data_IF_416085430719
#
_entry.id   IF_416085430719
#
_cell.length_a   1.000
_cell.length_b   1.000
_cell.length_c   1.000
_cell.angle_alpha   90.00
_cell.angle_beta   90.00
_cell.angle_gamma   90.00
#
_symmetry.space_group_name_H-M   'P 1'
#
loop_
_entity.id
_entity.type
_entity.pdbx_description
1 polymer ?
#
# COMPACT_ATOMS: atom_id res chain seq x y z
N UNK A 1 27.76 -6.45 -12.00
CA UNK A 1 26.93 -6.72 -11.17
C UNK A 1 26.84 -8.51 -11.81
N UNK A 2 26.70 -9.91 -11.88
CA UNK A 2 26.24 -10.59 -12.51
C UNK A 2 26.95 -11.08 -13.78
N UNK A 3 28.33 -11.23 -13.79
CA UNK A 3 29.14 -11.13 -15.12
C UNK A 3 29.20 -12.50 -15.65
N UNK A 4 30.08 -13.37 -14.56
CA UNK A 4 30.34 -14.50 -14.73
C UNK A 4 30.36 -15.44 -13.47
N UNK A 5 29.34 -16.04 -12.80
CA UNK A 5 29.29 -16.64 -11.36
C UNK A 5 30.85 -16.77 -11.03
N UNK A 6 31.15 -16.34 -9.55
CA UNK A 6 32.91 -16.13 -9.08
C UNK A 6 33.51 -17.42 -9.41
N UNK A 7 32.51 -18.76 -9.10
CA UNK A 7 33.44 -19.81 -8.65
C UNK A 7 33.34 -20.44 -10.22
N UNK A 8 32.43 -19.98 -11.42
CA UNK A 8 32.80 -20.52 -13.17
C UNK A 8 33.37 -20.08 -13.82
N UNK A 9 34.70 -19.12 -13.45
CA UNK A 9 35.83 -18.62 -14.37
C UNK A 9 36.83 -19.65 -14.76
N UNK A 10 36.92 -20.71 -14.42
CA UNK A 10 37.37 -21.48 -14.77
C UNK A 10 37.15 -21.99 -16.40
N UNK A 11 35.73 -22.07 -16.52
CA UNK A 11 35.30 -22.35 -18.05
C UNK A 11 35.74 -21.46 -18.72
N UNK A 12 36.62 -20.24 -18.54
CA UNK A 12 36.64 -19.15 -19.52
C UNK A 12 38.24 -19.08 -19.67
N UNK A 13 38.92 -20.20 -20.38
CA UNK A 13 40.38 -19.58 -20.69
C UNK A 13 41.18 -19.02 -21.22
N UNK A 14 39.82 -18.22 -22.10
CA UNK A 14 40.33 -16.88 -22.79
C UNK A 14 41.03 -15.63 -22.11
N UNK A 15 40.00 -15.44 -21.21
CA UNK A 15 40.13 -14.91 -19.67
C UNK A 15 41.52 -14.73 -19.09
N UNK A 16 41.69 -16.05 -18.74
CA UNK A 16 42.90 -16.96 -17.99
C UNK A 16 43.80 -16.26 -18.77
N UNK A 17 43.93 -16.55 -20.09
CA UNK A 17 45.20 -16.26 -20.99
C UNK A 17 45.57 -14.71 -20.90
N UNK A 18 44.44 -14.27 -20.77
CA UNK A 18 44.63 -12.61 -21.43
C UNK A 18 44.93 -12.03 -19.62
N UNK A 19 44.50 -12.68 -18.38
CA UNK A 19 45.09 -12.38 -17.36
C UNK A 19 46.25 -12.53 -16.46
N UNK A 20 46.70 -13.50 -17.38
CA UNK A 20 48.54 -14.34 -17.36
C UNK A 20 48.89 -12.96 -18.04
N UNK A 21 48.77 -12.71 -19.07
CA UNK A 21 49.87 -11.75 -19.93
C UNK A 21 49.87 -10.31 -19.26
N UNK A 22 48.46 -9.96 -19.05
CA UNK A 22 48.48 -8.63 -18.51
C UNK A 22 49.12 -8.38 -17.36
N UNK A 23 48.67 -9.21 -15.85
CA UNK A 23 48.84 -9.21 -14.90
C UNK A 23 50.44 -10.18 -14.11
N UNK A 24 50.36 -11.50 -15.04
CA UNK A 24 51.43 -12.32 -14.53
C UNK A 24 51.18 -13.58 -14.37
N UNK A 25 52.15 -14.11 -14.22
CA UNK A 25 51.67 -16.13 -14.22
C UNK A 25 50.85 -16.46 -13.93
N UNK A 26 50.83 -16.02 -12.30
CA UNK A 26 49.82 -16.14 -10.85
C UNK A 26 48.30 -15.82 -11.58
N UNK A 27 48.47 -14.92 -11.83
CA UNK A 27 46.74 -14.48 -12.34
C UNK A 27 46.26 -15.42 -12.95
N UNK A 28 44.19 -15.49 -11.87
CA UNK A 28 43.30 -16.44 -12.56
C UNK A 28 42.40 -15.21 -13.87
N UNK A 29 41.31 -16.17 -14.37
CA UNK A 29 40.62 -15.93 -15.06
C UNK A 29 39.84 -14.46 -14.33
N UNK A 30 39.63 -14.80 -13.21
CA UNK A 30 38.89 -13.06 -12.49
C UNK A 30 39.80 -12.01 -12.38
N UNK A 31 40.70 -12.27 -12.55
CA UNK A 31 41.68 -11.22 -12.48
C UNK A 31 41.40 -10.36 -13.69
N UNK A 32 41.12 -11.13 -14.77
CA UNK A 32 40.64 -9.89 -15.90
C UNK A 32 39.28 -9.07 -15.35
N UNK A 33 38.74 -9.57 -14.78
CA UNK A 33 37.02 -8.90 -14.15
C UNK A 33 37.89 -7.89 -13.20
N UNK A 34 38.97 -8.11 -12.36
CA UNK A 34 39.04 -7.01 -11.45
C UNK A 34 39.61 -5.90 -12.08
N UNK A 35 40.87 -6.79 -13.31
CA UNK A 35 41.39 -5.58 -13.85
C UNK A 35 40.78 -4.68 -14.80
N UNK A 36 39.24 -5.21 -14.89
CA UNK A 36 38.55 -4.05 -16.11
C UNK A 36 37.69 -3.08 -15.02
N UNK A 37 37.76 -3.56 -13.69
CA UNK A 37 37.29 -2.53 -12.94
C UNK A 37 38.02 -1.69 -12.14
N UNK A 38 39.31 -1.96 -12.20
CA UNK A 38 40.37 -0.94 -11.83
C UNK A 38 40.71 0.12 -13.00
N UNK A 39 40.54 -0.32 -14.33
CA UNK A 39 40.34 0.29 -15.66
C UNK A 39 39.24 1.36 -15.85
N UNK A 40 37.92 0.67 -15.42
CA UNK A 40 37.03 1.62 -15.39
C UNK A 40 36.96 2.87 -14.58
N UNK A 41 37.49 2.55 -13.25
CA UNK A 41 37.62 3.29 -11.98
C UNK A 41 39.11 4.47 -12.39
N UNK A 42 40.12 3.82 -13.19
CA UNK A 42 41.07 4.77 -13.80
C UNK A 42 40.41 5.63 -14.83
N UNK A 43 39.55 5.76 -15.37
CA UNK A 43 38.76 6.84 -16.26
C UNK A 43 37.81 7.48 -15.44
N UNK A 44 36.54 7.28 -14.34
CA UNK A 44 36.36 7.74 -13.72
C UNK A 44 36.89 8.68 -12.70
N UNK A 45 38.10 8.21 -12.30
CA UNK A 45 39.02 9.30 -11.12
C UNK A 45 39.16 10.62 -12.31
N UNK A 46 39.85 9.92 -13.52
CA UNK A 46 40.33 10.96 -14.64
C UNK A 46 39.64 12.40 -14.43
N UNK A 47 38.17 12.20 -14.29
CA UNK A 47 37.01 12.92 -14.24
C UNK A 47 36.59 13.56 -12.81
N UNK A 48 37.33 13.61 -12.00
CA UNK A 48 36.78 13.94 -10.84
C UNK A 48 35.68 13.51 -10.12
N UNK A 49 35.11 12.02 -10.29
CA UNK A 49 34.21 11.38 -10.20
C UNK A 49 34.69 9.85 -8.88
N UNK A 50 34.11 9.45 -8.40
CA UNK A 50 34.19 8.05 -7.75
C UNK A 50 33.40 7.23 -7.77
N UNK A 51 34.12 6.03 -8.09
CA UNK A 51 33.27 4.89 -8.97
C UNK A 51 32.22 3.86 -7.78
N UNK A 52 31.11 3.73 -8.00
CA UNK A 52 30.37 2.95 -7.11
C UNK A 52 30.23 1.27 -8.22
N UNK A 53 30.88 0.25 -7.11
CA UNK A 53 30.22 -0.89 -8.05
C UNK A 53 29.36 -2.26 -6.98
N UNK A 54 28.42 -2.81 -7.55
CA UNK A 54 27.94 -4.23 -7.00
C UNK A 54 29.09 -4.93 -6.25
N UNK A 55 28.41 -5.52 -5.06
CA UNK A 55 30.08 -6.21 -4.26
C UNK A 55 30.16 -7.76 -4.78
N UNK A 56 29.20 -8.19 -5.95
CA UNK A 56 28.97 -9.82 -6.34
C UNK A 56 30.19 -10.03 -6.57
N UNK A 57 30.55 -9.20 -7.79
CA UNK A 57 31.59 -9.64 -8.45
C UNK A 57 33.31 -10.04 -7.51
N UNK A 58 33.07 -9.51 -6.01
CA UNK A 58 34.16 -10.01 -5.31
C UNK A 58 34.32 -10.75 -4.05
N UNK A 59 35.31 -11.49 -4.06
CA UNK A 59 35.56 -12.63 -3.19
C UNK A 59 36.73 -12.70 -3.35
N UNK A 60 37.13 -13.99 -2.60
CA UNK A 60 38.72 -14.26 -2.03
C UNK A 60 39.50 -15.40 -3.11
N UNK A 61 39.16 -15.20 -4.51
CA UNK A 61 39.57 -15.91 -5.78
C UNK A 61 40.38 -14.97 -6.88
N UNK A 62 40.24 -13.72 -6.89
CA UNK A 62 41.57 -13.01 -7.55
C UNK A 62 42.61 -12.95 -6.85
N UNK A 63 44.33 -13.04 -7.58
CA UNK A 63 45.21 -12.65 -7.13
C UNK A 63 45.69 -11.26 -7.27
N UNK A 64 45.01 -10.30 -7.77
CA UNK A 64 44.76 -8.68 -8.12
C UNK A 64 43.82 -8.38 -6.76
N UNK A 65 43.96 -7.11 -6.90
CA UNK A 65 42.98 -6.36 -5.51
C UNK A 65 42.30 -5.30 -6.57
N UNK A 66 40.85 -5.34 -6.67
CA UNK A 66 40.38 -4.07 -6.83
C UNK A 66 40.40 -2.80 -5.67
N UNK A 67 40.64 -1.25 -6.89
CA UNK A 67 41.22 -0.49 -5.74
C UNK A 67 39.92 0.48 -4.83
N UNK A 68 40.51 0.82 -3.38
CA UNK A 68 39.69 0.62 -2.23
C UNK A 68 39.30 1.95 -2.30
N UNK A 69 39.31 2.42 -3.09
CA UNK A 69 38.34 4.26 -3.52
C UNK A 69 37.30 4.02 -4.17
N UNK A 70 36.88 2.63 -4.63
CA UNK A 70 35.36 2.58 -5.27
C UNK A 70 34.93 2.45 -4.14
N UNK A 71 33.42 2.83 -3.82
CA UNK A 71 32.67 2.37 -3.03
C UNK A 71 31.67 1.21 -3.89
N UNK A 72 31.68 0.03 -2.46
CA UNK A 72 30.63 -1.14 -2.63
C UNK A 72 29.22 -0.90 -2.18
N UNK A 73 28.50 -0.84 -3.42
CA UNK A 73 26.95 -1.55 -2.83
C UNK A 73 26.68 -2.99 -2.74
N UNK A 74 26.66 -3.13 -1.02
CA UNK A 74 26.19 -4.89 -0.48
C UNK A 74 25.15 -5.07 -0.94
N UNK A 75 25.02 -6.12 -1.92
CA UNK A 75 23.50 -6.54 -1.53
C UNK A 75 23.18 -7.62 -1.47
N UNK A 76 24.59 -8.59 -1.87
CA UNK A 76 24.57 -10.30 -1.86
C UNK A 76 25.53 -10.42 -0.67
N UNK A 77 25.23 -11.43 -0.07
CA UNK A 77 26.68 -12.25 0.99
C UNK A 77 26.33 -13.57 0.96
N UNK A 78 27.49 -14.37 0.78
CA UNK A 78 27.38 -15.90 0.71
C UNK A 78 28.72 -16.57 0.99
N UNK A 79 28.49 -17.77 1.02
CA UNK A 79 30.20 -18.24 0.93
C UNK A 79 31.04 -17.88 -0.03
N UNK A 80 30.59 -17.17 -0.74
CA UNK A 80 31.91 -16.45 -2.45
C UNK A 80 32.37 -15.64 -2.19
N UNK A 81 31.31 -14.80 -1.39
CA UNK A 81 31.81 -13.33 -1.49
C UNK A 81 31.98 -12.51 -0.76
N UNK A 82 32.70 -11.28 -0.11
CA UNK A 82 32.68 -10.72 1.08
C UNK A 82 31.66 -10.29 1.41
N UNK A 83 31.77 -10.25 2.86
CA UNK A 83 30.87 -9.60 3.93
C UNK A 83 30.98 -7.84 3.90
N UNK A 84 29.83 -6.95 4.12
CA UNK A 84 30.65 -6.01 4.29
C UNK A 84 31.28 -5.35 5.48
N UNK A 85 31.81 -6.51 6.70
CA UNK A 85 32.69 -6.12 7.58
C UNK A 85 33.96 -6.95 6.88
N UNK A 86 33.87 -7.42 5.85
CA UNK A 86 35.23 -7.94 5.25
C UNK A 86 35.69 -6.79 4.61
N UNK A 87 34.63 -6.21 3.68
CA UNK A 87 35.25 -5.15 2.69
C UNK A 87 35.55 -4.04 3.84
N UNK A 88 35.39 -3.67 4.35
CA UNK A 88 35.61 -2.40 5.40
C UNK A 88 36.71 -2.58 6.03
N UNK A 89 37.08 -3.74 6.41
CA UNK A 89 38.52 -4.44 7.10
C UNK A 89 39.84 -4.55 6.15
N UNK A 90 39.10 -4.87 4.77
CA UNK A 90 40.15 -3.97 3.36
C UNK A 90 40.46 -2.85 3.09
N UNK A 91 39.57 -1.88 3.29
CA UNK A 91 39.78 -0.53 3.34
C UNK A 91 38.35 0.11 2.50
N UNK A 92 37.87 -0.71 2.12
CA UNK A 92 36.63 -0.28 1.16
C UNK A 92 35.68 0.64 1.92
N UNK A 93 34.68 1.71 1.14
CA UNK A 93 33.50 2.20 1.78
C UNK A 93 32.09 1.65 1.12
N UNK A 94 30.94 1.30 2.01
CA UNK A 94 29.95 0.53 2.08
C UNK A 94 28.55 1.03 1.74
N UNK A 95 27.83 0.80 0.98
CA UNK A 95 26.23 1.38 1.09
C UNK A 95 25.71 -0.11 1.16
N UNK A 96 24.47 0.08 2.49
CA UNK A 96 23.76 -1.05 2.44
C UNK A 96 22.45 -1.09 1.38
N UNK A 97 22.58 -2.17 0.72
CA UNK A 97 21.77 -2.61 -0.54
C UNK A 97 21.19 -3.62 -0.70
N UNK A 98 20.64 -4.10 0.81
CA UNK A 98 20.01 -5.42 1.23
C UNK A 98 18.50 -5.99 0.44
N UNK A 99 19.30 -6.87 -0.31
CA UNK A 99 17.89 -7.64 -1.24
C UNK A 99 16.94 -8.02 -0.51
N UNK A 100 16.95 -8.33 0.92
CA UNK A 100 15.54 -8.51 1.10
C UNK A 100 14.83 -8.09 1.42
N UNK A 101 15.30 -6.60 1.73
CA UNK A 101 14.79 -5.09 2.32
C UNK A 101 14.26 -4.53 1.37
N UNK A 102 15.19 -4.19 0.55
CA UNK A 102 15.77 -2.98 -0.11
C UNK A 102 15.26 -3.11 -1.79
N UNK A 103 14.88 -3.99 -2.25
CA UNK A 103 14.47 -4.14 -3.82
C UNK A 103 13.03 -4.48 -4.08
N UNK A 104 12.93 -3.23 -5.44
CA UNK A 104 11.33 -3.64 -5.66
C UNK A 104 11.72 -3.90 -7.04
N UNK A 105 10.86 -4.90 -7.24
CA UNK A 105 11.59 -5.80 -9.34
C UNK A 105 9.81 -5.55 -9.68
N UNK A 106 9.78 -4.97 -10.82
CA UNK A 106 8.80 -4.57 -11.19
C UNK A 106 7.66 -6.30 -11.48
N UNK A 107 6.65 -6.29 -11.39
CA UNK A 107 5.84 -7.54 -11.06
C UNK A 107 6.13 -8.55 -10.55
N UNK A 108 6.67 -8.21 -9.32
CA UNK A 108 7.57 -9.24 -8.57
C UNK A 108 6.80 -8.84 -7.61
N UNK A 109 5.76 -9.81 -6.53
CA UNK A 109 5.58 -9.09 -5.33
C UNK A 109 6.52 -9.86 -4.20
N UNK A 110 6.64 -11.17 -4.20
CA UNK A 110 7.10 -11.88 -3.20
C UNK A 110 8.91 -11.00 -2.84
N UNK A 111 9.64 -10.62 -3.74
CA UNK A 111 10.52 -9.94 -3.38
C UNK A 111 10.69 -8.57 -3.11
N UNK A 112 9.57 -7.80 -3.55
CA UNK A 112 9.17 -6.43 -3.80
C UNK A 112 9.48 -5.91 -1.80
N UNK A 113 10.00 -4.67 -2.06
CA UNK A 113 10.48 -3.66 -0.71
C UNK A 113 8.99 -3.12 -0.13
N UNK A 114 8.30 -3.71 0.97
CA UNK A 114 7.31 -3.32 1.61
C UNK A 114 7.66 -1.92 2.61
N UNK A 115 6.43 -1.03 2.64
CA UNK A 115 6.48 0.57 3.41
C UNK A 115 6.50 -0.45 4.86
N UNK A 116 5.58 -1.24 5.05
CA UNK A 116 5.24 -1.36 6.35
C UNK A 116 6.49 -2.13 6.93
N UNK A 117 7.28 -3.66 6.82
CA UNK A 117 8.28 -3.64 6.91
C UNK A 117 9.60 -2.99 6.91
N UNK A 118 9.78 -2.10 6.21
CA UNK A 118 10.85 -0.71 6.18
C UNK A 118 10.43 0.00 7.51
N UNK A 119 9.21 -0.21 7.26
CA UNK A 119 9.14 0.92 8.85
C UNK A 119 9.53 0.17 9.92
N UNK A 120 8.39 -1.03 10.72
CA UNK A 120 8.82 -1.81 11.40
C UNK A 120 10.24 -2.83 11.90
N UNK A 121 10.54 -3.22 10.32
CA UNK A 121 11.72 -4.35 10.80
C UNK A 121 13.02 -4.17 10.29
N UNK A 122 13.01 -3.05 9.20
CA UNK A 122 14.20 -2.80 8.59
C UNK A 122 14.98 -1.59 9.32
N UNK A 123 16.45 -1.78 9.62
CA UNK A 123 17.71 -1.04 10.41
C UNK A 123 18.52 -0.78 9.43
N UNK A 124 19.42 0.35 9.09
CA UNK A 124 19.82 0.98 8.39
C UNK A 124 21.50 0.11 8.07
N UNK A 125 21.67 0.00 9.22
CA UNK A 125 22.84 -0.55 9.94
C UNK A 125 23.12 -1.87 9.58
N UNK A 126 21.49 -2.71 9.57
CA UNK A 126 21.89 -4.31 9.58
C UNK A 126 21.91 -4.62 7.45
N UNK A 127 22.97 -5.39 7.71
CA UNK A 127 22.89 -5.97 6.39
C UNK A 127 22.25 -7.15 5.67
N UNK A 128 22.70 -7.91 4.46
CA UNK A 128 22.09 -8.92 4.19
C UNK A 128 22.14 -9.76 4.80
N UNK A 129 23.24 -10.42 5.22
CA UNK A 129 23.61 -11.32 6.29
C UNK A 129 23.23 -11.22 7.88
N UNK A 130 22.24 -10.17 8.06
CA UNK A 130 22.60 -9.60 9.34
C UNK A 130 23.46 -9.31 10.19
N UNK A 131 24.56 -9.08 9.62
CA UNK A 131 25.35 -7.74 9.99
C UNK A 131 25.19 -6.73 10.43
N UNK A 132 25.66 -6.29 11.84
CA UNK A 132 25.25 -5.00 12.10
C UNK A 132 26.24 -4.10 12.24
N UNK A 133 26.42 -2.86 11.95
CA UNK A 133 27.64 -1.78 10.90
C UNK A 133 26.88 -0.56 11.18
N UNK A 134 26.49 -0.53 12.52
CA UNK A 134 26.11 0.96 13.27
C UNK A 134 27.37 1.92 13.73
N UNK A 135 27.49 2.89 13.39
CA UNK A 135 28.32 3.95 14.25
C UNK A 135 29.45 3.73 13.02
N UNK A 136 29.89 2.80 12.24
CA UNK A 136 31.04 2.75 11.10
C UNK A 136 31.33 3.78 10.07
N UNK A 137 31.90 4.32 10.41
CA UNK A 137 32.23 5.70 9.14
C UNK A 137 32.25 5.24 7.71
N UNK A 138 32.70 3.96 7.48
CA UNK A 138 32.79 3.51 5.66
C UNK A 138 31.30 3.16 5.98
N UNK A 139 30.56 3.06 6.41
CA UNK A 139 29.14 2.93 5.88
C UNK A 139 28.28 3.93 6.02
N UNK A 140 27.94 4.19 4.42
CA UNK A 140 27.12 5.43 3.65
C UNK A 140 25.51 5.15 4.30
N UNK A 141 24.94 4.36 4.59
CA UNK A 141 23.94 4.36 4.98
C UNK A 141 22.76 3.42 3.80
N UNK A 142 21.70 3.30 3.34
CA UNK A 142 20.99 2.69 2.67
C UNK A 142 20.05 3.29 1.57
N UNK A 143 19.69 2.51 0.70
CA UNK A 143 19.39 2.82 -0.47
C UNK A 143 18.24 1.95 -1.25
N UNK A 144 16.70 2.06 -1.71
CA UNK A 144 15.96 1.01 -2.66
C UNK A 144 16.91 0.95 -3.92
N UNK A 145 16.27 -0.65 -4.22
CA UNK A 145 16.87 -0.21 -5.66
C UNK A 145 15.86 -1.10 -6.47
N UNK A 146 15.09 -0.02 -7.57
CA UNK A 146 14.25 -0.47 -8.17
C UNK A 146 14.97 -1.32 -9.41
N UNK A 147 14.21 -2.06 -9.63
CA UNK A 147 14.55 -3.02 -10.87
C UNK A 147 13.06 -3.38 -11.89
N UNK A 148 13.35 -2.86 -12.80
CA UNK A 148 12.66 -3.03 -14.31
C UNK A 148 12.47 -4.10 -14.98
N UNK A 149 12.88 -5.38 -14.33
CA UNK A 149 13.28 -6.71 -15.07
C UNK A 149 11.89 -6.86 -15.70
N UNK A 150 10.32 -6.58 -15.51
CA UNK A 150 9.58 -6.86 -16.32
C UNK A 150 8.51 -5.52 -16.58
N UNK A 151 9.61 -4.69 -17.43
CA UNK A 151 9.17 -3.63 -17.78
C UNK A 151 7.44 -2.45 -17.97
N UNK A 152 7.09 -3.89 -18.35
CA UNK A 152 5.44 -3.66 -18.99
C UNK A 152 4.35 -4.19 -18.09
N UNK A 153 5.05 -4.35 -16.77
CA UNK A 153 4.44 -4.72 -15.54
C UNK A 153 3.58 -3.75 -14.92
N UNK A 154 4.00 -2.76 -14.87
CA UNK A 154 3.59 -1.42 -13.91
C UNK A 154 4.00 -0.13 -14.73
N UNK A 155 3.21 0.54 -14.84
CA UNK A 155 3.29 2.03 -15.38
C UNK A 155 3.90 3.00 -14.55
N UNK A 156 5.05 4.01 -14.81
CA UNK A 156 5.49 5.06 -14.26
C UNK A 156 4.19 5.48 -12.79
N UNK A 157 2.71 5.71 -12.94
CA UNK A 157 1.98 6.31 -12.24
C UNK A 157 2.23 4.92 -10.76
N UNK A 158 1.91 3.81 -11.42
CA UNK A 158 1.98 2.74 -10.06
C UNK A 158 3.23 2.45 -9.57
N UNK A 159 4.01 2.85 -10.30
CA UNK A 159 5.58 3.04 -9.66
C UNK A 159 5.25 3.92 -8.24
N UNK A 160 5.18 5.24 -9.04
CA UNK A 160 5.16 6.36 -7.77
C UNK A 160 4.20 5.57 -6.61
N UNK A 161 2.88 5.70 -6.69
CA UNK A 161 2.21 5.08 -5.95
C UNK A 161 2.45 4.28 -4.84
N UNK A 162 3.63 3.39 -5.51
CA UNK A 162 4.10 2.51 -4.62
C UNK A 162 5.24 2.50 -4.16
N UNK A 163 6.30 3.25 -5.03
CA UNK A 163 7.30 4.18 -4.13
C UNK A 163 7.07 5.21 -3.37
N UNK A 164 5.88 5.56 -3.44
CA UNK A 164 5.40 7.15 -2.39
C UNK A 164 5.63 6.24 -0.71
N UNK A 165 4.94 5.54 -0.46
CA UNK A 165 5.37 4.85 1.18
C UNK A 165 6.37 4.36 1.86
N UNK A 166 7.53 3.73 0.34
CA UNK A 166 8.54 3.04 0.29
C UNK A 166 9.35 4.11 0.74
N UNK A 167 9.91 5.19 0.08
CA UNK A 167 10.40 6.16 0.48
C UNK A 167 10.45 6.55 1.74
N UNK A 168 9.15 7.38 2.04
CA UNK A 168 8.73 7.66 3.65
C UNK A 168 9.14 6.99 4.71
N UNK A 169 9.04 5.70 4.25
CA UNK A 169 9.84 4.70 5.61
C UNK A 169 11.18 4.53 5.69
N UNK A 170 11.74 4.86 4.63
CA UNK A 170 13.23 4.67 3.80
C UNK A 170 13.75 5.49 4.88
N UNK A 171 13.25 7.17 4.41
CA UNK A 171 13.44 8.02 5.23
C UNK A 171 13.55 8.58 6.32
N UNK A 172 12.50 7.94 6.98
CA UNK A 172 12.31 7.76 8.59
C UNK A 172 13.45 7.12 9.16
N UNK A 173 13.84 6.04 8.52
CA UNK A 173 14.67 4.71 9.08
C UNK A 173 16.28 5.20 8.56
N UNK A 174 16.38 5.95 7.49
CA UNK A 174 17.98 6.35 7.28
C UNK A 174 18.09 7.71 7.87
N UNK A 175 17.19 8.66 8.44
CA UNK A 175 17.28 9.79 8.95
C UNK A 175 18.08 9.20 10.65
N UNK A 176 18.02 8.56 10.75
CA UNK A 176 18.70 7.87 12.44
C UNK A 176 17.60 8.33 13.52
N UNK A 177 16.57 9.30 13.19
CA UNK A 177 16.17 9.47 14.13
C UNK A 177 14.74 8.01 15.15
N UNK A 178 14.48 8.35 16.44
CA UNK A 178 13.51 7.49 16.43
C UNK A 178 12.12 7.42 16.41
N UNK A 179 11.70 6.46 15.79
CA UNK A 179 10.35 6.38 14.94
C UNK A 179 9.17 6.97 15.45
N UNK A 180 8.77 8.12 15.25
CA UNK A 180 7.93 8.91 15.32
C UNK A 180 6.59 8.44 16.31
N UNK A 181 6.56 7.43 15.70
CA UNK A 181 5.12 6.35 15.75
C UNK A 181 5.75 4.61 16.03
N UNK A 182 4.86 4.19 16.78
CA UNK A 182 5.14 2.85 17.08
C UNK A 182 5.25 2.02 15.63
N UNK A 183 3.56 1.84 14.82
CA UNK A 183 3.08 1.46 14.18
C UNK A 183 3.34 2.45 12.72
N UNK A 184 3.62 1.22 11.66
CA UNK A 184 3.35 2.29 10.00
C UNK A 184 2.03 2.17 9.98
N UNK A 185 0.69 1.66 10.56
CA UNK A 185 -0.31 2.32 10.20
C UNK A 185 -0.51 3.38 11.13
N UNK A 186 0.08 3.96 11.77
CA UNK A 186 -0.01 5.44 12.73
C UNK A 186 0.72 6.08 11.85
N UNK A 187 2.19 5.34 11.29
CA UNK A 187 2.88 6.43 10.34
C UNK A 187 2.20 7.41 8.91
N UNK A 188 1.28 6.20 8.15
CA UNK A 188 0.53 6.31 7.23
C UNK A 188 -0.20 7.80 7.71
N UNK A 189 -0.94 8.19 8.83
CA UNK A 189 -1.22 9.07 8.41
C UNK A 189 -0.52 10.61 8.89
N UNK A 190 0.53 10.42 9.62
CA UNK A 190 1.62 11.46 9.28
C UNK A 190 2.03 11.69 8.08
N UNK A 191 2.40 10.75 6.89
CA UNK A 191 2.98 10.66 5.83
C UNK A 191 2.36 11.36 5.02
N UNK A 192 0.48 11.11 5.59
CA UNK A 192 -0.58 11.80 4.58
C UNK A 192 -0.64 13.30 4.63
N UNK A 193 -0.32 13.84 6.42
CA UNK A 193 -0.38 15.12 6.66
C UNK A 193 0.93 15.88 5.98
N UNK A 194 1.99 15.55 5.93
CA UNK A 194 3.11 15.52 5.50
C UNK A 194 2.91 15.69 3.67
N UNK A 195 2.34 14.51 3.00
CA UNK A 195 1.97 15.41 1.85
C UNK A 195 3.36 15.07 0.85
N UNK A 196 2.65 15.96 -0.13
CA UNK A 196 3.94 16.15 -1.56
C UNK A 196 4.54 17.47 -0.91
N UNK A 197 5.76 17.25 -1.82
CA UNK A 197 7.00 18.83 -1.74
C UNK A 197 6.00 19.78 -2.33
N UNK A 198 6.41 21.00 -2.05
CA UNK A 198 6.26 21.98 -2.53
C UNK A 198 6.08 22.36 -4.40
N UNK A 199 4.98 22.82 -4.95
CA UNK A 199 4.94 22.30 -6.46
C UNK A 199 4.92 21.14 -7.64
N UNK A 200 4.39 20.11 -6.11
CA UNK A 200 3.92 19.01 -6.45
C UNK A 200 2.31 19.19 -7.36
N UNK A 201 2.54 18.56 -9.15
CA UNK A 201 1.23 19.12 -9.66
C UNK A 201 0.48 17.86 -9.89
N UNK A 202 1.09 17.17 -8.88
CA UNK A 202 0.18 15.62 -9.37
C UNK A 202 0.88 15.00 -10.38
N UNK A 203 0.72 13.88 -10.65
CA UNK A 203 0.51 13.07 -11.93
C UNK A 203 -0.85 13.38 -12.26
N UNK A 204 -1.01 14.22 -14.06
CA UNK A 204 -2.25 14.51 -13.97
C UNK A 204 -2.92 13.49 -14.94
N UNK A 205 -3.74 12.34 -14.05
CA UNK A 205 -4.22 11.38 -15.11
C UNK A 205 -5.42 11.46 -14.36
N UNK A 206 -6.60 10.94 -15.05
CA UNK A 206 -8.34 10.40 -14.86
C UNK A 206 -7.60 8.79 -13.99
N UNK A 207 -8.41 9.00 -12.77
CA UNK A 207 -7.73 8.17 -12.16
C UNK A 207 -8.66 6.61 -12.44
N UNK A 208 -7.71 5.48 -13.04
CA UNK A 208 -7.66 4.42 -13.42
C UNK A 208 -6.40 3.47 -12.45
N UNK A 209 -7.38 3.30 -11.17
CA UNK A 209 -6.75 2.50 -9.83
C UNK A 209 -6.48 1.30 -10.39
N UNK A 210 -5.22 0.50 -10.94
CA UNK A 210 -5.23 -0.68 -11.12
C UNK A 210 -4.50 -1.02 -9.66
N UNK A 211 -5.35 -2.12 -9.42
CA UNK A 211 -4.63 -2.72 -8.32
C UNK A 211 -4.98 -4.57 -8.79
N UNK A 212 -3.41 -5.17 -8.99
CA UNK A 212 -3.32 -6.59 -8.88
C UNK A 212 -3.27 -7.25 -8.01
N UNK A 213 -4.14 -7.66 -7.47
CA UNK A 213 -4.35 -8.47 -6.16
C UNK A 213 -3.90 -10.37 -5.70
N UNK A 214 -2.50 -10.52 -5.81
CA UNK A 214 -2.15 -11.73 -5.60
C UNK A 214 -2.89 -12.44 -4.42
N UNK A 215 -3.95 -12.60 -3.83
CA UNK A 215 -4.13 -13.36 -2.96
C UNK A 215 -5.97 -13.79 -3.22
N UNK A 216 -5.58 -15.11 -3.91
CA UNK A 216 -7.28 -15.73 -3.36
C UNK A 216 -7.68 -17.04 -2.23
N UNK A 217 -8.47 -16.42 -1.57
CA UNK A 217 -9.05 -17.35 -0.77
C UNK A 217 -9.50 -18.69 -1.06
N UNK A 218 -9.29 -19.13 -1.09
CA UNK A 218 -9.75 -20.80 -1.58
C UNK A 218 -10.86 -21.17 -1.58
N UNK A 219 -12.00 -21.46 -3.18
CA UNK A 219 -13.18 -21.59 -2.87
C UNK A 219 -13.21 -21.99 -4.27
N UNK A 220 -12.59 -22.76 -5.23
CA UNK A 220 -12.59 -23.29 -6.39
C UNK A 220 -13.38 -24.37 -7.25
N UNK A 221 -14.28 -24.86 -5.78
CA UNK A 221 -15.55 -25.62 -5.62
C UNK A 221 -16.79 -25.33 -5.36
N UNK A 222 -17.01 -23.61 -5.33
CA UNK A 222 -17.84 -22.82 -5.05
C UNK A 222 -17.81 -21.77 -6.42
N UNK A 223 -16.77 -21.72 -7.60
CA UNK A 223 -17.38 -21.09 -9.00
C UNK A 223 -17.17 -19.90 -8.79
N UNK A 224 -16.15 -19.10 -8.25
CA UNK A 224 -15.79 -17.37 -7.89
C UNK A 224 -14.76 -17.55 -7.40
N UNK A 225 -13.96 -16.31 -7.28
CA UNK A 225 -12.74 -15.49 -6.53
C UNK A 225 -13.45 -14.49 -6.18
N UNK A 226 -13.15 -14.26 -5.05
CA UNK A 226 -13.12 -12.66 -3.60
C UNK A 226 -11.76 -12.31 -3.63
N UNK A 227 -11.81 -11.07 -3.61
CA UNK A 227 -10.66 -10.51 -4.09
C UNK A 227 -10.94 -9.03 -2.62
N UNK A 228 -9.99 -9.01 -2.18
CA UNK A 228 -9.83 -7.79 -0.87
C UNK A 228 -9.15 -6.79 -1.42
N UNK A 229 -9.72 -5.15 -2.01
CA UNK A 229 -9.30 -4.32 -2.69
C UNK A 229 -8.82 -3.84 -1.42
N UNK A 230 -8.51 -3.59 -0.05
CA UNK A 230 -8.26 -3.17 0.63
C UNK A 230 -8.40 -1.85 1.18
N UNK A 231 -8.79 -0.44 0.28
CA UNK A 231 -9.37 0.75 0.50
C UNK A 231 -10.99 0.29 -0.29
N UNK A 232 -11.88 1.46 -0.19
CA UNK A 232 -13.42 0.99 -0.55
C UNK A 232 -12.93 2.22 -1.60
N UNK A 233 -13.75 1.18 -3.05
CA UNK A 233 -13.75 1.83 -4.30
C UNK A 233 -15.35 1.51 -4.77
N UNK A 234 -15.62 3.40 -5.65
CA UNK A 234 -16.44 2.98 -6.52
C UNK A 234 -15.87 2.39 -7.54
N UNK A 235 -16.52 0.76 -8.38
CA UNK A 235 -15.89 -0.32 -9.14
C UNK A 235 -16.74 0.48 -10.27
N UNK A 236 -15.98 0.70 -11.39
CA UNK A 236 -16.47 1.03 -12.83
C UNK A 236 -17.02 -0.43 -13.74
N UNK A 237 -15.33 -1.18 -13.76
CA UNK A 237 -15.39 -2.32 -14.21
C UNK A 237 -14.64 -3.29 -13.75
N UNK A 238 -14.67 -4.29 -13.97
CA UNK A 238 -14.01 -5.37 -13.64
C UNK A 238 -13.71 -6.71 -15.23
N UNK A 239 -12.56 -6.73 -15.35
CA UNK A 239 -12.29 -7.40 -16.35
C UNK A 239 -11.47 -9.33 -15.84
N UNK A 240 -11.63 -9.96 -16.56
CA UNK A 240 -11.16 -11.24 -16.24
C UNK A 240 -10.84 -12.00 -18.09
N UNK A 241 -9.74 -12.65 -17.98
CA UNK A 241 -9.07 -13.45 -19.07
C UNK A 241 -10.24 -14.89 -19.56
N UNK A 242 -11.52 -14.85 -18.64
CA UNK A 242 -12.30 -15.81 -19.14
C UNK A 242 -13.50 -14.68 -19.20
N UNK A 243 -14.67 -15.38 -19.50
CA UNK A 243 -16.10 -14.45 -19.58
C UNK A 243 -17.04 -14.74 -17.78
N UNK A 244 -17.00 -13.48 -17.78
CA UNK A 244 -17.91 -13.04 -16.88
C UNK A 244 -18.73 -13.54 -16.55
N UNK A 245 -19.58 -13.78 -15.74
CA UNK A 245 -21.21 -14.50 -15.34
C UNK A 245 -21.88 -13.30 -14.28
N UNK A 246 -21.17 -12.94 -13.55
CA UNK A 246 -21.60 -11.72 -12.84
C UNK A 246 -20.25 -11.42 -11.61
N UNK A 247 -20.72 -10.22 -11.20
CA UNK A 247 -20.25 -9.81 -10.44
C UNK A 247 -20.55 -9.09 -9.25
N UNK A 248 -20.14 -9.56 -7.89
CA UNK A 248 -20.72 -9.11 -6.51
C UNK A 248 -19.86 -8.31 -5.62
N UNK A 249 -20.13 -7.36 -4.92
CA UNK A 249 -19.46 -5.70 -4.36
C UNK A 249 -20.06 -6.43 -2.91
N UNK A 250 -18.93 -6.11 -2.17
CA UNK A 250 -18.96 -6.15 -0.63
C UNK A 250 -18.12 -5.22 -0.01
N UNK A 251 -18.33 -4.78 1.60
CA UNK A 251 -17.64 -4.16 2.40
C UNK A 251 -16.73 -4.86 3.26
N UNK A 252 -17.48 -5.83 3.74
CA UNK A 252 -16.99 -6.98 4.73
C UNK A 252 -16.74 -8.17 4.47
N UNK A 253 -16.86 -8.75 3.45
CA UNK A 253 -16.87 -10.12 2.69
C UNK A 253 -17.98 -10.71 3.09
N UNK A 254 -18.87 -10.54 3.76
CA UNK A 254 -20.17 -11.69 4.00
C UNK A 254 -21.22 -10.65 3.58
N UNK A 255 -21.77 -9.62 3.34
CA UNK A 255 -22.88 -9.49 2.48
C UNK A 255 -22.86 -9.15 1.21
N UNK A 256 -23.22 -9.66 0.17
CA UNK A 256 -22.20 -9.81 -1.22
C UNK A 256 -24.38 -9.01 -1.90
N UNK A 257 -23.70 -8.37 -2.87
CA UNK A 257 -24.94 -7.10 -3.93
C UNK A 257 -24.38 -7.74 -5.52
N UNK A 258 -25.20 -7.66 -6.03
CA UNK A 258 -24.66 -7.69 -7.81
C UNK A 258 -24.72 -5.98 -8.33
N UNK A 259 -25.53 -5.56 -7.30
CA UNK A 259 -25.54 -4.05 -7.43
C UNK A 259 -24.04 -3.38 -7.72
N UNK A 260 -23.94 -2.42 -8.36
CA UNK A 260 -22.44 -1.71 -8.23
C UNK A 260 -22.21 -0.46 -7.62
N UNK A 261 -22.22 -0.94 -6.26
CA UNK A 261 -21.85 -0.26 -4.97
C UNK A 261 -20.36 0.14 -4.38
N UNK A 262 -20.67 1.12 -3.62
CA UNK A 262 -18.78 1.21 -3.07
C UNK A 262 -18.30 -0.53 -2.59
N UNK A 263 -17.36 -0.63 -2.86
CA UNK A 263 -16.86 -2.05 -1.82
C UNK A 263 -15.35 -1.76 -2.03
N UNK A 264 -15.31 -2.62 -0.71
CA UNK A 264 -13.92 -2.85 -0.79
C UNK A 264 -13.44 -4.42 -1.04
N UNK A 265 -14.86 -5.49 -1.14
CA UNK A 265 -14.23 -6.91 -1.73
C UNK A 265 -14.97 -6.85 -2.77
N UNK A 266 -14.90 -7.64 -3.59
CA UNK A 266 -15.20 -7.95 -4.90
C UNK A 266 -15.46 -9.67 -4.84
N UNK A 267 -16.14 -10.11 -5.14
CA UNK A 267 -16.59 -11.70 -6.19
C UNK A 267 -16.91 -11.63 -7.18
N UNK A 268 -16.34 -12.65 -7.92
CA UNK A 268 -16.16 -12.67 -9.24
C UNK A 268 -16.53 -14.33 -9.85
N UNK A 269 -17.32 -14.63 -10.33
CA UNK A 269 -18.31 -15.22 -11.03
C UNK A 269 -17.57 -15.44 -12.68
N UNK A 270 -16.86 -16.23 -13.11
CA UNK A 270 -16.30 -16.46 -14.53
C UNK A 270 -16.43 -18.29 -14.75
N UNK A 271 -16.72 -18.13 -15.73
CA UNK A 271 -16.21 -19.25 -16.66
C UNK A 271 -14.36 -20.17 -16.87
N UNK A 272 -14.70 -21.46 -16.58
CA UNK A 272 -13.26 -22.05 -15.82
C UNK A 272 -12.38 -20.87 -15.32
N UNK A 273 -12.60 -20.14 -14.20
CA UNK A 273 -11.87 -19.25 -13.71
C UNK A 273 -10.85 -20.44 -12.73
N UNK A 274 -9.13 -20.07 -12.71
CA UNK A 274 -8.07 -20.72 -12.01
C UNK A 274 -7.39 -20.07 -11.49
N UNK A 275 -6.25 -20.27 -10.66
CA UNK A 275 -5.31 -19.86 -9.72
C UNK A 275 -4.65 -19.43 -11.05
N UNK A 276 -4.55 -19.55 -12.07
CA UNK A 276 -3.66 -18.64 -13.12
C UNK A 276 -4.17 -17.26 -13.53
N UNK A 277 -5.72 -17.11 -13.50
CA UNK A 277 -6.76 -16.13 -14.39
C UNK A 277 -6.39 -14.87 -13.71
N UNK A 278 -6.30 -14.07 -15.09
CA UNK A 278 -5.59 -12.52 -14.70
C UNK A 278 -7.19 -11.82 -14.74
N UNK A 279 -7.47 -11.55 -13.62
CA UNK A 279 -8.44 -10.26 -13.21
C UNK A 279 -8.15 -9.04 -12.84
N UNK A 280 -8.64 -8.19 -13.15
CA UNK A 280 -8.56 -6.75 -13.39
C UNK A 280 -9.80 -6.22 -12.56
N UNK A 281 -9.44 -5.28 -11.66
CA UNK A 281 -10.85 -4.30 -10.92
C UNK A 281 -10.77 -2.80 -11.05
N UNK A 282 -11.28 -2.22 -11.75
CA UNK A 282 -11.17 -1.01 -11.80
C UNK A 282 -12.21 0.00 -11.23
N UNK A 283 -11.95 1.11 -10.59
CA UNK A 283 -12.83 1.42 -9.84
C UNK A 283 -12.26 3.22 -9.23
N UNK A 284 -12.83 4.16 -8.71
CA UNK A 284 -12.46 5.65 -8.05
C UNK A 284 -12.29 5.45 -6.61
N UNK A 285 -10.92 5.47 -5.80
CA UNK A 285 -10.65 5.32 -4.75
C UNK A 285 -11.73 6.12 -4.22
N UNK A 286 -12.68 5.68 -3.34
CA UNK A 286 -12.89 6.51 -2.26
C UNK A 286 -12.46 7.26 -1.49
N UNK A 287 -11.96 8.47 -0.30
CA UNK A 287 -11.95 9.32 0.50
C UNK A 287 -11.46 7.96 1.34
N UNK A 288 -11.23 7.91 2.80
CA UNK A 288 -11.14 6.86 3.89
C UNK A 288 -12.40 6.85 4.54
N UNK A 289 -13.28 6.31 4.53
CA UNK A 289 -14.57 6.48 5.74
C UNK A 289 -14.50 7.47 6.95
N UNK A 290 -14.60 8.50 6.84
CA UNK A 290 -14.33 9.21 8.26
C UNK A 290 -14.91 8.89 9.39
N UNK A 291 -15.92 8.19 9.18
CA UNK A 291 -16.92 7.34 9.74
C UNK A 291 -16.39 6.22 10.39
N UNK A 292 -15.62 5.88 9.97
CA UNK A 292 -15.32 4.25 10.73
C UNK A 292 -14.30 4.36 11.97
N UNK A 293 -15.47 3.63 12.86
CA UNK A 293 -14.84 3.86 14.28
C UNK A 293 -14.98 4.76 15.08
N UNK A 294 -15.84 5.83 14.55
CA UNK A 294 -16.21 7.04 15.27
C UNK A 294 -17.36 6.86 16.25
N UNK A 295 -16.98 8.10 17.18
CA UNK A 295 -18.42 8.04 18.27
C UNK A 295 -19.63 8.73 17.48
N UNK A 296 -20.70 7.57 17.69
CA UNK A 296 -22.00 7.68 17.45
C UNK A 296 -22.89 7.71 18.83
N UNK A 297 -23.69 8.59 17.77
CA UNK A 297 -24.86 9.49 18.98
C UNK A 297 -25.79 9.21 18.23
N UNK A 298 -26.85 8.42 19.33
CA UNK A 298 -28.50 8.21 18.73
C UNK A 298 -29.56 8.59 19.27
N UNK A 299 -31.38 8.97 18.46
CA UNK A 299 -31.72 9.45 19.45
C UNK A 299 -32.08 8.81 20.18
N UNK A 300 -32.69 7.28 20.08
CA UNK A 300 -32.97 6.19 20.79
C UNK A 300 -32.27 4.81 20.35
N UNK A 301 -32.30 4.03 21.15
CA UNK A 301 -32.13 2.50 20.57
C UNK A 301 -33.17 1.55 20.98
N UNK A 302 -33.22 0.73 20.22
CA UNK A 302 -34.70 -0.55 20.51
C UNK A 302 -33.63 -1.48 21.99
N UNK A 303 -32.66 -1.79 21.63
CA UNK A 303 -31.88 -2.55 22.40
C UNK A 303 -30.33 -2.32 22.15
N UNK A 304 -29.85 -1.72 23.26
CA UNK A 304 -28.49 -1.36 23.37
C UNK A 304 -27.15 -2.40 23.29
N UNK A 305 -27.96 -3.08 23.97
CA UNK A 305 -26.63 -4.67 24.02
C UNK A 305 -26.85 -5.96 22.72
N UNK A 306 -27.82 -5.39 22.30
CA UNK A 306 -27.96 -6.46 20.92
C UNK A 306 -27.57 -5.30 19.36
N UNK A 307 -28.35 -3.79 19.95
CA UNK A 307 -28.49 -3.44 18.47
C UNK A 307 -27.55 -2.24 18.71
N UNK A 308 -26.96 -2.08 18.96
CA UNK A 308 -26.16 -0.28 20.06
C UNK A 308 -26.04 0.41 18.75
N UNK A 309 -25.58 2.00 19.20
CA UNK A 309 -25.50 2.65 18.23
C UNK A 309 -24.03 2.42 17.39
N UNK A 310 -23.09 1.58 17.75
CA UNK A 310 -21.31 1.69 17.69
C UNK A 310 -21.61 0.43 16.22
N UNK A 311 -23.15 -0.09 15.98
CA UNK A 311 -23.02 -0.88 14.33
C UNK A 311 -23.28 0.21 13.51
N UNK A 312 -23.39 1.36 13.66
CA UNK A 312 -23.58 2.32 12.24
C UNK A 312 -21.92 2.21 11.74
N UNK A 313 -21.08 2.36 12.56
CA UNK A 313 -19.98 2.62 11.94
C UNK A 313 -18.42 1.55 12.30
N UNK A 314 -19.28 0.22 12.21
CA UNK A 314 -18.27 -0.79 12.23
C UNK A 314 -17.47 -1.30 11.29
N UNK A 315 -18.13 -1.03 10.14
CA UNK A 315 -17.65 -1.80 8.71
C UNK A 315 -18.83 -2.56 8.59
N UNK A 316 -19.57 -3.23 9.45
CA UNK A 316 -20.20 -4.66 8.79
C UNK A 316 -21.32 -4.37 8.73
N UNK A 317 -22.05 -4.97 7.24
CA UNK A 317 -23.49 -4.99 6.93
C UNK A 317 -24.07 -5.59 7.67
N UNK A 318 -23.69 -6.75 8.59
CA UNK A 318 -24.36 -7.57 9.11
C UNK A 318 -24.34 -7.52 10.86
N UNK A 319 -24.37 -6.75 10.68
CA UNK A 319 -24.69 -6.03 12.37
C UNK A 319 -25.69 -4.35 12.42
N UNK A 320 -26.32 -4.12 13.09
CA UNK A 320 -27.12 -2.63 12.57
C UNK A 320 -27.11 -2.01 13.89
N UNK A 321 -28.03 -0.90 13.84
CA UNK A 321 -28.42 -0.03 14.46
C UNK A 321 -30.24 -0.23 14.48
N UNK A 322 -30.91 -0.40 15.41
CA UNK A 322 -32.30 0.27 15.79
C UNK A 322 -33.00 1.08 16.29
N UNK A 323 -33.95 1.96 16.11
CA UNK A 323 -34.29 2.89 16.50
C UNK A 323 -35.33 2.19 17.95
N UNK A 324 -35.80 2.81 18.85
CA UNK A 324 -36.65 2.06 19.91
C UNK A 324 -37.69 2.21 19.46
N UNK A 325 -38.83 1.32 19.73
CA UNK A 325 -40.31 1.12 19.42
C UNK A 325 -41.34 2.75 19.44
N UNK A 326 -40.82 3.39 20.48
CA UNK A 326 -41.74 4.75 21.13
C UNK A 326 -40.84 5.16 19.65
N UNK A 327 -40.35 5.31 18.66
CA UNK A 327 -39.96 6.00 17.72
C UNK A 327 -41.50 5.97 16.20
N UNK A 328 -41.68 5.09 16.93
CA UNK A 328 -43.64 4.70 15.89
C UNK A 328 -44.12 5.77 15.78
N UNK A 329 -44.29 6.72 17.14
CA UNK A 329 -45.43 7.59 17.37
C UNK A 329 -44.96 8.99 17.08
N UNK A 330 -43.77 9.39 16.69
CA UNK A 330 -43.18 10.66 16.73
C UNK A 330 -42.57 10.83 14.71
N UNK A 331 -42.16 10.20 14.42
CA UNK A 331 -42.08 9.89 12.87
C UNK A 331 -40.29 10.25 12.68
N UNK A 332 -39.84 10.76 13.62
CA UNK A 332 -38.66 10.85 13.83
C UNK A 332 -37.48 10.84 14.48
N UNK A 333 -36.34 10.24 13.93
CA UNK A 333 -35.02 9.55 14.70
C UNK A 333 -34.28 9.79 13.96
N UNK A 334 -32.56 10.16 14.42
CA UNK A 334 -31.37 10.71 14.07
C UNK A 334 -30.52 9.67 14.58
N UNK A 335 -29.71 9.73 13.96
CA UNK A 335 -27.82 9.15 14.21
C UNK A 335 -27.07 10.13 13.74
N UNK A 336 -25.95 10.88 14.91
CA UNK A 336 -24.52 11.80 14.59
C UNK A 336 -23.90 11.47 15.05
N UNK A 337 -22.69 11.15 13.85
CA UNK A 337 -21.31 10.77 13.80
C UNK A 337 -20.14 12.12 14.01
N UNK A 338 -19.36 11.90 15.29
CA UNK A 338 -18.13 12.74 15.55
C UNK A 338 -17.44 12.48 14.51
N UNK A 339 -16.88 12.98 14.05
CA UNK A 339 -15.96 12.66 12.96
C UNK A 339 -14.28 13.11 13.13
N UNK A 340 -14.34 13.76 14.67
CA UNK A 340 -13.13 14.39 15.05
C UNK A 340 -12.29 15.39 14.94
N UNK A 341 -12.48 15.64 13.51
CA UNK A 341 -12.20 17.00 12.82
C UNK A 341 -12.98 17.38 11.93
N UNK A 342 -13.05 18.46 11.30
CA UNK A 342 -13.76 19.30 10.42
C UNK A 342 -13.22 18.79 8.95
N UNK A 343 -14.20 18.33 8.27
CA UNK A 343 -13.46 18.23 6.96
C UNK A 343 -14.84 18.85 5.75
N UNK A 344 -14.54 18.88 4.52
CA UNK A 344 -15.42 19.45 3.28
C UNK A 344 -15.63 17.90 3.02
N UNK A 345 -17.27 17.37 2.99
CA UNK A 345 -17.44 16.19 2.89
C UNK A 345 -18.54 16.11 1.72
N UNK A 346 -17.81 15.44 0.60
CA UNK A 346 -18.26 14.74 -1.08
C UNK A 346 -19.56 14.15 -0.91
N UNK A 347 -19.67 12.85 0.00
CA UNK A 347 -20.58 11.73 -0.12
C UNK A 347 -20.49 11.11 1.41
N UNK A 348 -22.25 11.08 1.90
CA UNK A 348 -22.14 10.30 2.55
C UNK A 348 -23.21 9.13 1.65
N UNK A 349 -22.99 7.61 2.74
CA UNK A 349 -23.41 6.84 2.37
C UNK A 349 -24.62 5.91 3.69
N UNK A 350 -25.71 5.69 3.51
CA UNK A 350 -26.13 4.81 3.89
C UNK A 350 -26.58 3.50 3.30
N UNK A 351 -26.44 2.38 4.20
CA UNK A 351 -27.26 1.16 3.98
C UNK A 351 -28.34 0.88 5.32
N UNK A 352 -29.50 1.19 4.68
CA UNK A 352 -30.44 1.01 5.64
C UNK A 352 -31.06 -0.15 5.83
N UNK A 353 -31.72 -1.16 6.86
CA UNK A 353 -32.35 -1.78 6.84
C UNK A 353 -34.00 -1.91 5.85
N UNK A 354 -34.47 -2.86 6.09
CA UNK A 354 -35.89 -2.80 5.88
C UNK A 354 -37.07 -1.82 6.38
N UNK A 355 -36.71 -1.45 7.95
CA UNK A 355 -37.09 -0.55 8.68
C UNK A 355 -36.69 0.75 8.01
N UNK A 356 -36.81 1.88 7.09
CA UNK A 356 -36.26 2.90 6.35
C UNK A 356 -37.18 3.84 6.57
N UNK A 357 -36.37 5.40 6.22
CA UNK A 357 -37.28 6.26 6.51
C UNK A 357 -37.67 6.53 5.11
N UNK A 358 -39.00 7.20 5.16
CA UNK A 358 -39.59 7.61 3.32
C UNK A 358 -39.04 9.02 3.03
N UNK A 359 -38.75 9.50 4.00
CA UNK A 359 -38.04 11.13 3.98
C UNK A 359 -36.97 11.43 5.27
N UNK A 360 -35.68 11.64 4.49
CA UNK A 360 -34.65 11.98 5.63
C UNK A 360 -34.24 12.84 5.05
N UNK A 361 -32.87 13.79 6.34
CA UNK A 361 -32.28 14.94 5.59
C UNK A 361 -30.86 14.35 6.20
N UNK A 362 -30.32 14.96 5.49
CA UNK A 362 -28.36 14.52 6.08
C UNK A 362 -28.09 16.23 6.07
N UNK A 363 -27.50 16.51 7.40
CA UNK A 363 -26.87 17.66 8.06
C UNK A 363 -25.63 18.11 8.38
N UNK A 364 -24.73 18.78 8.51
CA UNK A 364 -23.02 18.79 8.85
C UNK A 364 -23.44 20.04 9.96
N UNK A 365 -22.74 19.38 10.96
CA UNK A 365 -22.18 21.13 11.85
C UNK A 365 -21.06 20.69 12.40
N UNK A 366 -20.43 22.31 12.43
CA UNK A 366 -18.62 22.42 13.11
C UNK A 366 -18.84 21.85 14.99
N UNK A 367 -19.92 21.92 15.54
CA UNK A 367 -20.04 22.18 16.83
C UNK A 367 -20.91 21.59 17.46
N UNK A 368 -21.61 20.48 16.63
CA UNK A 368 -22.87 19.39 17.01
C UNK A 368 -24.07 20.17 17.34
N UNK A 369 -24.15 21.55 17.42
CA UNK A 369 -25.33 22.48 18.22
C UNK A 369 -25.89 23.00 17.38
N UNK A 370 -24.87 23.66 15.72
CA UNK A 370 -26.26 24.50 14.83
C UNK A 370 -25.90 22.96 13.87
N UNK A 371 -26.95 23.20 13.22
CA UNK A 371 -26.96 22.25 12.12
C UNK A 371 -27.51 22.99 10.60
N UNK A 372 -26.58 22.88 9.62
CA UNK A 372 -26.74 23.28 8.54
C UNK A 372 -27.55 22.20 7.37
N UNK A 373 -28.73 21.54 7.14
CA UNK A 373 -29.28 20.97 5.99
C UNK A 373 -28.76 20.73 4.43
N UNK A 374 -27.83 20.06 4.46
CA UNK A 374 -26.97 19.78 3.24
C UNK A 374 -28.11 19.03 2.03
N UNK A 375 -28.89 18.19 2.39
CA UNK A 375 -29.97 17.70 1.19
C UNK A 375 -31.20 17.03 2.20
N UNK A 376 -31.82 16.24 1.32
CA UNK A 376 -33.26 15.72 1.95
C UNK A 376 -33.51 14.71 0.63
N UNK A 377 -33.66 13.61 1.00
CA UNK A 377 -34.07 12.57 0.50
C UNK A 377 -35.61 12.34 0.60
N UNK A 378 -36.05 11.93 -0.34
CA UNK A 378 -37.71 11.04 -0.63
C UNK A 378 -38.03 9.60 -1.23
N UNK A 379 -39.36 9.34 -0.77
CA UNK A 379 -39.15 7.87 -1.49
C UNK A 379 -37.80 6.76 -1.63
N UNK A 380 -37.44 7.11 0.05
CA UNK A 380 -36.10 6.09 -0.16
C UNK A 380 -36.53 4.28 0.42
N UNK A 381 -35.50 3.70 -0.30
CA UNK A 381 -36.25 2.25 -0.35
C UNK A 381 -34.89 1.76 0.84
N UNK A 382 -35.30 0.93 1.36
CA UNK A 382 -34.61 -0.14 1.61
C UNK A 382 -32.93 -0.50 0.77
N UNK A 383 -31.85 -0.92 1.54
CA UNK A 383 -30.47 -1.31 0.83
C UNK A 383 -29.76 0.30 1.10
N UNK A 384 -28.88 -0.07 0.28
CA UNK A 384 -27.95 1.45 0.17
C UNK A 384 -28.39 2.50 -0.54
N UNK A 385 -28.11 3.51 0.13
CA UNK A 385 -28.50 5.21 -0.50
C UNK A 385 -27.47 5.89 -0.76
N UNK A 386 -26.90 5.96 -1.45
CA UNK A 386 -25.53 6.95 -1.30
C UNK A 386 -26.13 8.22 -2.42
N UNK A 387 -25.44 9.13 -1.58
CA UNK A 387 -25.64 10.74 -1.60
C UNK A 387 -24.24 11.34 -2.06
N UNK A 388 -24.37 12.21 -2.80
CA UNK A 388 -23.46 13.24 -3.06
C UNK A 388 -23.65 14.09 -2.71
N UNK A 389 -22.58 15.03 -2.23
CA UNK A 389 -23.17 15.89 -0.62
C UNK A 389 -21.94 17.41 -1.07
N UNK A 390 -22.25 18.62 -0.86
CA UNK A 390 -20.93 19.37 -0.54
C UNK A 390 -21.58 20.89 0.60
N UNK A 391 -20.51 20.15 1.47
CA UNK A 391 -20.75 21.28 2.52
C UNK A 391 -19.77 20.44 3.68
N UNK A 392 -19.32 21.42 4.37
CA UNK A 392 -18.36 21.51 5.87
C UNK A 392 -18.41 21.03 6.81
N UNK A 393 -17.72 20.22 7.92
CA UNK A 393 -18.11 19.89 9.21
C UNK A 393 -17.27 18.89 9.90
N UNK A 394 -17.55 19.05 11.10
CA UNK A 394 -17.24 17.88 12.17
C UNK A 394 -18.29 16.63 12.45
N UNK A 395 -19.34 17.22 12.49
CA UNK A 395 -20.19 16.28 12.75
C UNK A 395 -21.19 16.01 11.29
N UNK A 396 -21.76 14.57 11.52
CA UNK A 396 -22.67 14.43 10.23
C UNK A 396 -23.83 13.60 11.25
N UNK A 397 -24.92 14.11 10.70
CA UNK A 397 -26.07 13.71 10.91
C UNK A 397 -27.34 13.37 9.95
N UNK A 398 -27.91 12.18 10.39
CA UNK A 398 -29.07 11.49 9.42
C UNK A 398 -30.44 12.28 10.14
N UNK A 399 -30.95 12.73 9.90
CA UNK A 399 -32.53 12.80 10.70
C UNK A 399 -33.73 11.95 9.55
N UNK A 400 -34.20 11.30 10.00
CA UNK A 400 -35.96 10.96 9.42
C UNK A 400 -36.63 11.85 9.91
N UNK A 401 -37.38 12.29 8.79
CA UNK A 401 -38.61 13.12 9.06
C UNK A 401 -40.39 12.16 8.55
N UNK A 402 -40.23 11.20 8.56
CA UNK A 402 -40.97 9.94 8.50
C UNK A 402 -40.63 8.86 7.86
N UNK A 403 -41.38 7.91 8.19
CA UNK A 403 -41.34 6.09 8.05
C UNK A 403 -41.95 5.44 6.43
N UNK A 404 -41.24 4.67 5.84
CA UNK A 404 -41.46 3.85 4.63
C UNK A 404 -42.48 2.71 4.97
N UNK A 405 -42.34 2.23 6.64
CA UNK A 405 -42.88 1.18 7.36
C UNK A 405 -43.49 1.48 9.08
N UNK A 406 -44.32 0.83 9.23
CA UNK A 406 -45.32 0.81 10.67
C UNK A 406 -43.90 0.58 11.78
N UNK A 407 -42.56 0.61 11.36
CA UNK A 407 -41.56 0.39 12.13
C UNK A 407 -40.48 1.88 11.89
N UNK A 408 -39.86 2.04 13.26
CA UNK A 408 -38.76 3.02 12.89
C UNK A 408 -37.56 2.79 11.71
N UNK A 409 -36.57 3.07 12.52
CA UNK A 409 -35.22 3.14 11.45
C UNK A 409 -34.58 2.09 12.26
N UNK A 410 -33.68 1.77 10.69
CA UNK A 410 -32.59 1.16 11.58
C UNK A 410 -31.43 0.59 10.37
N UNK A 411 -30.31 0.95 10.62
CA UNK A 411 -29.26 1.57 9.94
C UNK A 411 -28.07 0.42 9.55
N UNK A 412 -27.62 -0.48 8.91
CA UNK A 412 -26.50 -1.31 8.80
C UNK A 412 -24.96 -0.64 8.89
N UNK A 413 -25.01 0.16 8.13
CA UNK A 413 -23.63 1.21 8.18
C UNK A 413 -23.84 2.88 7.60
N UNK A 414 -23.34 3.36 8.18
CA UNK A 414 -23.28 4.77 7.80
C UNK A 414 -21.82 5.18 7.50
N UNK A 415 -21.36 5.96 5.91
CA UNK A 415 -19.50 6.16 5.70
C UNK A 415 -19.74 7.46 5.22
N UNK A 416 -19.03 8.15 5.81
CA UNK A 416 -19.02 10.11 5.24
C UNK A 416 -17.51 9.81 4.85
N UNK A 417 -17.59 10.26 3.10
CA UNK A 417 -16.15 10.52 2.44
C UNK A 417 -15.57 12.09 2.23
N UNK A 418 -14.56 12.33 2.53
CA UNK A 418 -14.29 13.93 2.48
C UNK A 418 -13.62 14.04 2.74
N UNK A 419 -12.15 15.11 2.26
CA UNK A 419 -10.78 15.89 2.88
C UNK A 419 -10.87 16.93 3.65
N UNK A 420 -9.96 16.95 3.96
CA UNK A 420 -9.34 18.25 5.39
C UNK A 420 -9.00 19.39 5.15
#
# INVERSE_FOLDING_TARGET
DEYIPIDEYSNYPKLEAYAKEKYGSKAKAIDAYYGFINFANGIVKKHGKTTRIWNDGLGPYGTIKVDTDIVLDVWLTNSKTYSASNLIKMGYTVGNSNTSKLYYVLGVDWASAKPDDIYENFDPYIFVNYEMLKDEPKNVGAKIQLWCDKPDSETEEELYTSLYAIYRALAQKNWGSERIVEYYGQFKKIMNMVGHAPGYTGVKTQIDIYKKIEYISRNYNKGYVEIDLGQIYKIDRVEAGAKIRRVEFSLNATNWSEQNEPARFVRIFADNITEHSDINVFGELLPDNLAFNKKVTVSSAYDEEIWPASHIVDGLRSTRWASADTARSNGMEWVIVDLEDSYNIDAVCVYWETACPNTYIIELSDDGEVWTKITERKDTKAGLDYITVNGRGRYARITSLDFATPYGISIFELKVFGTN
#
